data_IF_748631954682
#
_entry.id   IF_748631954682
#
_cell.length_a   1.000
_cell.length_b   1.000
_cell.length_c   1.000
_cell.angle_alpha   90.00
_cell.angle_beta   90.00
_cell.angle_gamma   90.00
#
_symmetry.space_group_name_H-M   'P 1'
#
loop_
_entity.id
_entity.type
_entity.pdbx_description
1 polymer ?
#
# COMPACT_ATOMS: atom_id res chain seq x y z
N UNK A 1 -12.47 9.50 2.48
CA UNK A 1 -13.13 8.11 2.08
C UNK A 1 -12.21 7.06 2.76
N UNK A 2 -12.82 6.65 3.64
CA UNK A 2 -12.71 5.04 4.07
C UNK A 2 -12.73 4.22 3.41
N UNK A 3 -12.24 3.30 2.77
CA UNK A 3 -12.25 1.45 1.79
C UNK A 3 -11.42 0.59 2.69
N UNK A 4 -12.10 -0.20 3.03
CA UNK A 4 -11.25 -1.33 3.52
C UNK A 4 -11.21 -2.57 2.27
N UNK A 5 -9.77 -2.89 1.70
CA UNK A 5 -9.79 -3.77 0.81
C UNK A 5 -9.65 -4.81 0.97
N UNK A 6 -9.91 -6.03 0.56
CA UNK A 6 -10.45 -7.08 0.42
C UNK A 6 -8.72 -7.81 0.57
N UNK A 7 -7.47 -7.14 0.22
CA UNK A 7 -6.28 -7.69 0.01
C UNK A 7 -5.35 -6.37 0.20
N UNK A 8 -4.37 -6.89 0.62
CA UNK A 8 -3.12 -5.85 1.03
C UNK A 8 -3.30 -5.26 -0.35
N UNK A 9 -3.40 -6.32 -1.91
CA UNK A 9 -2.67 -6.23 -3.23
C UNK A 9 -3.56 -5.06 -3.91
N UNK A 10 -5.02 -5.93 -3.63
CA UNK A 10 -6.64 -4.31 -3.38
C UNK A 10 -5.81 -3.21 -3.25
N UNK A 11 -5.38 -3.03 -1.85
CA UNK A 11 -5.18 -1.42 -1.42
C UNK A 11 -4.41 -0.67 -1.78
N UNK A 12 -2.88 -1.62 -2.41
CA UNK A 12 -2.04 -1.02 -2.84
C UNK A 12 -2.80 -0.38 -4.08
N UNK A 13 -3.19 -1.05 -4.89
CA UNK A 13 -4.14 -0.35 -6.43
C UNK A 13 -4.52 0.22 -6.00
N UNK A 14 -5.49 0.42 -4.97
CA UNK A 14 -6.52 1.53 -5.20
C UNK A 14 -5.84 2.95 -4.66
N UNK A 15 -4.68 2.69 -3.88
CA UNK A 15 -4.01 3.87 -3.63
C UNK A 15 -3.25 4.60 -4.58
N UNK A 16 -2.75 3.70 -5.69
CA UNK A 16 -1.71 4.09 -6.72
C UNK A 16 -3.47 4.74 -7.41
N UNK A 17 -4.24 4.33 -8.09
CA UNK A 17 -5.40 4.95 -8.73
C UNK A 17 -6.23 6.10 -8.29
N UNK A 18 -5.74 6.28 -6.71
CA UNK A 18 -6.44 7.20 -6.05
C UNK A 18 -5.29 8.88 -6.52
N UNK A 19 -3.71 8.45 -6.37
CA UNK A 19 -2.66 8.54 -6.43
C UNK A 19 -2.62 9.44 -7.84
N UNK A 20 -2.93 8.76 -8.99
CA UNK A 20 -3.30 8.99 -10.37
C UNK A 20 -4.44 9.98 -10.23
N UNK A 21 -5.36 10.00 -9.79
CA UNK A 21 -6.31 10.89 -9.39
C UNK A 21 -6.00 11.91 -9.15
N UNK A 22 -5.38 12.76 -8.56
CA UNK A 22 -4.54 13.96 -8.33
C UNK A 22 -4.55 14.20 -6.61
N UNK A 23 -5.46 12.74 -5.82
CA UNK A 23 -5.72 12.51 -4.44
C UNK A 23 -4.37 12.36 -3.47
N UNK A 24 -4.00 12.78 -2.34
CA UNK A 24 -3.38 12.01 -1.22
C UNK A 24 -4.23 10.68 -1.12
N UNK A 25 -3.65 9.96 -1.00
CA UNK A 25 -4.23 8.53 -0.61
C UNK A 25 -2.81 7.96 0.41
N UNK A 26 -3.43 7.15 0.96
CA UNK A 26 -2.57 6.05 2.16
C UNK A 26 -2.82 5.17 2.38
N UNK A 27 -1.98 3.87 2.75
CA UNK A 27 -2.45 2.60 3.05
C UNK A 27 -1.66 2.49 4.45
N UNK A 28 -2.14 1.25 5.32
CA UNK A 28 -1.29 1.16 6.18
C UNK A 28 -1.30 -0.46 5.71
N UNK A 29 -0.21 -1.28 6.83
CA UNK A 29 -0.27 -2.65 6.50
C UNK A 29 1.09 -3.13 7.13
N UNK A 30 1.66 -4.33 8.03
CA UNK A 30 2.45 -5.17 8.42
C UNK A 30 3.29 -6.08 7.98
N UNK A 31 4.48 -6.61 7.88
CA UNK A 31 5.24 -7.60 8.09
C UNK A 31 4.50 -8.48 6.51
N UNK A 32 3.92 -9.75 6.63
CA UNK A 32 3.57 -10.13 5.43
C UNK A 32 2.73 -9.18 4.31
N UNK A 33 1.46 -8.80 4.76
CA UNK A 33 0.97 -7.29 4.00
C UNK A 33 1.90 -6.53 3.30
N UNK A 34 3.01 -6.18 3.96
CA UNK A 34 3.65 -4.69 3.07
C UNK A 34 4.47 -5.81 1.98
N UNK A 35 4.87 -7.15 2.37
CA UNK A 35 5.40 -7.65 1.33
C UNK A 35 4.50 -7.97 0.03
N UNK A 36 3.45 -8.08 0.21
CA UNK A 36 1.84 -8.27 -0.81
C UNK A 36 1.66 -6.60 -1.50
N UNK A 37 2.85 -5.56 -0.91
CA UNK A 37 2.27 -4.35 -1.64
C UNK A 37 3.34 -4.11 -2.05
N UNK A 38 4.58 -5.00 -2.20
CA UNK A 38 5.97 -4.57 -2.86
C UNK A 38 5.89 -4.12 -4.40
N UNK A 39 4.99 -5.03 -5.24
CA UNK A 39 5.11 -4.73 -6.57
C UNK A 39 4.03 -3.22 -7.06
N UNK A 40 2.78 -3.07 -6.73
CA UNK A 40 2.26 -1.98 -6.40
C UNK A 40 2.75 -0.57 -5.92
N UNK A 41 4.03 -0.90 -4.64
CA UNK A 41 5.25 0.49 -4.39
C UNK A 41 5.79 0.62 -4.90
N UNK A 42 6.46 -0.17 -5.97
CA UNK A 42 7.67 -0.02 -7.10
C UNK A 42 6.97 0.18 -8.35
N UNK A 43 5.64 0.26 -9.04
CA UNK A 43 5.19 0.85 -9.72
C UNK A 43 4.94 2.52 -9.26
N UNK A 44 4.01 2.56 -8.06
CA UNK A 44 4.23 3.82 -7.83
C UNK A 44 5.35 5.04 -8.11
N UNK A 45 6.44 4.08 -7.72
CA UNK A 45 7.80 5.10 -7.26
C UNK A 45 8.21 5.27 -8.67
N UNK A 46 7.87 4.16 -9.47
CA UNK A 46 8.58 4.43 -11.08
C UNK A 46 7.67 4.85 -12.05
N UNK A 47 6.22 5.86 -11.60
CA UNK A 47 5.42 6.21 -12.24
C UNK A 47 5.67 7.40 -11.18
N UNK A 48 6.29 8.16 -10.78
CA UNK A 48 5.88 9.37 -9.63
C UNK A 48 4.93 9.99 -8.88
N UNK A 49 4.34 8.63 -8.40
CA UNK A 49 2.97 9.10 -7.81
C UNK A 49 3.00 9.41 -6.64
N UNK A 50 2.56 10.22 -5.81
CA UNK A 50 2.63 10.36 -4.48
C UNK A 50 1.75 9.82 -3.52
N UNK A 51 2.12 8.60 -2.67
CA UNK A 51 1.46 7.91 -1.67
C UNK A 51 2.41 8.09 -0.32
N UNK A 52 1.57 7.74 0.44
CA UNK A 52 1.99 7.39 2.20
C UNK A 52 1.57 6.05 2.73
N UNK A 53 2.95 5.40 2.41
CA UNK A 53 2.21 3.89 3.12
C UNK A 53 3.27 4.01 4.54
N UNK A 54 2.54 3.41 5.39
CA UNK A 54 2.54 3.30 7.08
C UNK A 54 2.85 1.45 6.88
N UNK A 55 4.00 1.33 7.40
CA UNK A 55 4.25 0.08 8.05
C UNK A 55 4.35 0.15 9.49
N UNK A 56 3.69 -0.62 10.17
CA UNK A 56 3.29 -1.17 11.34
C UNK A 56 4.34 -2.12 11.38
N UNK A 57 5.56 -2.11 12.20
CA UNK A 57 6.17 -3.47 11.98
C UNK A 57 5.89 -4.49 13.39
N UNK A 58 6.18 -5.79 12.76
CA UNK A 58 5.20 -6.52 13.93
C UNK A 58 6.63 -7.59 13.48
N UNK A 59 6.75 -8.67 14.35
CA UNK A 59 7.86 -9.81 14.58
C UNK A 59 7.52 -10.74 13.45
N UNK A 60 9.13 -11.07 12.71
CA UNK A 60 9.34 -11.87 11.79
C UNK A 60 9.18 -12.92 11.94
N UNK A 61 9.48 -14.30 10.68
CA UNK A 61 9.03 -14.00 9.20
C UNK A 61 7.62 -14.40 8.42
N UNK A 62 6.65 -14.21 9.65
CA UNK A 62 5.58 -14.60 9.28
C UNK A 62 4.04 -14.21 10.01
N UNK A 63 3.02 -14.92 10.41
CA UNK A 63 1.60 -14.58 11.43
C UNK A 63 1.71 -13.73 11.91
N UNK A 64 3.03 -12.95 12.76
CA UNK A 64 3.92 -12.31 14.09
C UNK A 64 4.42 -11.73 14.19
#
# INVERSE_FOLDING_TARGET
VYLQAESEIAAVNMVQGAAAAGVRAMTSSSSPGISLKTEGISYMAGADLPCLIINVQRGGPGLG
#
